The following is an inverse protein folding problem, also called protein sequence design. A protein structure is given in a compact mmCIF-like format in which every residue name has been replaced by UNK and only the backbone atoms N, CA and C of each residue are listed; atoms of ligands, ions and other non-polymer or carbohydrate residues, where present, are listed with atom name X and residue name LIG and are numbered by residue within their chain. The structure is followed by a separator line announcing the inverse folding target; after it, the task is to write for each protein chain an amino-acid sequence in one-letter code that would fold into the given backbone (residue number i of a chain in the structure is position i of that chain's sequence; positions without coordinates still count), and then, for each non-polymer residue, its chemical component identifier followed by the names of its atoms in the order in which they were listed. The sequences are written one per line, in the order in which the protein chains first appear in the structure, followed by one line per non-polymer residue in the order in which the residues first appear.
data_IF_873485746535
#
_entry.id   IF_873485746535
#
_cell.length_a   1.000
_cell.length_b   1.000
_cell.length_c   1.000
_cell.angle_alpha   90.00
_cell.angle_beta   90.00
_cell.angle_gamma   90.00
#
_symmetry.space_group_name_H-M   'P 1'
#
loop_
_entity.id
_entity.type
_entity.pdbx_description
1 polymer ?
#
# COMPACT_ATOMS: atom_id res chain seq x y z
N UNK A 1 36.83 57.20 -20.08
CA UNK A 1 35.62 56.59 -19.23
C UNK A 1 34.26 55.68 -19.29
N UNK A 2 33.99 55.74 -20.64
CA UNK A 2 32.96 54.79 -21.44
C UNK A 2 33.26 53.47 -21.15
N UNK A 3 34.67 52.62 -21.67
CA UNK A 3 35.03 51.53 -21.44
C UNK A 3 34.94 50.82 -19.96
N UNK A 4 35.69 51.56 -19.43
CA UNK A 4 34.91 50.76 -18.21
C UNK A 4 34.04 50.40 -17.47
N UNK A 5 32.85 51.26 -17.49
CA UNK A 5 31.51 50.94 -17.05
C UNK A 5 30.86 49.76 -18.04
N UNK A 6 30.98 49.67 -19.14
CA UNK A 6 31.01 48.57 -19.69
C UNK A 6 31.47 47.09 -19.80
N UNK A 7 32.99 47.25 -19.15
CA UNK A 7 33.78 45.88 -18.54
C UNK A 7 32.97 45.51 -17.31
N UNK A 8 32.53 46.75 -16.51
CA UNK A 8 32.05 46.49 -15.02
C UNK A 8 30.65 45.65 -15.07
N UNK A 9 29.57 46.65 -15.94
CA UNK A 9 28.01 45.99 -16.32
C UNK A 9 28.47 44.51 -17.30
N UNK A 10 29.60 44.07 -17.71
CA UNK A 10 29.48 42.97 -18.28
C UNK A 10 29.53 41.94 -17.46
N UNK A 11 30.26 42.40 -16.63
CA UNK A 11 31.14 41.46 -15.38
C UNK A 11 29.92 40.92 -14.49
N UNK A 12 29.28 41.98 -14.32
CA UNK A 12 27.92 42.24 -13.21
C UNK A 12 26.78 41.16 -13.98
N UNK A 13 26.62 41.20 -15.23
CA UNK A 13 25.71 40.65 -16.06
C UNK A 13 26.08 38.81 -15.88
N UNK A 14 27.47 39.08 -15.93
CA UNK A 14 28.11 37.18 -16.14
C UNK A 14 27.80 36.64 -14.69
N UNK A 15 27.67 37.56 -13.57
CA UNK A 15 27.57 37.03 -12.49
C UNK A 15 26.28 36.55 -12.12
N UNK A 16 25.13 37.81 -12.23
CA UNK A 16 24.17 38.08 -12.23
C UNK A 16 23.28 36.36 -13.04
N UNK A 17 23.82 36.02 -14.41
CA UNK A 17 23.16 35.21 -14.75
C UNK A 17 23.86 34.04 -14.36
N UNK A 18 25.10 33.41 -14.03
CA UNK A 18 25.86 32.66 -12.84
C UNK A 18 25.01 32.21 -12.28
N UNK A 19 24.31 33.18 -11.09
CA UNK A 19 23.82 32.85 -10.10
C UNK A 19 22.20 32.21 -9.84
N UNK A 20 22.22 32.86 -11.32
CA UNK A 20 20.77 32.39 -11.59
C UNK A 20 20.76 31.27 -12.10
N UNK A 21 21.69 30.49 -12.83
CA UNK A 21 21.85 29.28 -13.44
C UNK A 21 21.71 28.17 -12.63
N UNK A 22 23.05 28.80 -11.27
CA UNK A 22 22.92 28.21 -10.01
C UNK A 22 21.65 28.00 -9.07
N UNK A 23 20.81 28.64 -9.32
CA UNK A 23 19.84 29.13 -8.33
C UNK A 23 18.72 27.97 -9.41
N UNK A 24 18.55 27.79 -10.72
CA UNK A 24 17.89 27.30 -11.21
C UNK A 24 18.18 25.39 -11.17
N UNK A 25 19.84 25.24 -11.73
CA UNK A 25 20.25 23.68 -10.74
C UNK A 25 19.78 23.53 -9.78
N UNK A 26 19.71 24.36 -8.52
CA UNK A 26 19.91 23.54 -7.37
C UNK A 26 17.93 23.57 -6.86
N UNK A 27 17.14 24.20 -7.79
CA UNK A 27 15.77 24.48 -7.82
C UNK A 27 15.80 23.08 -8.69
N UNK A 28 15.78 22.49 -9.70
CA UNK A 28 16.17 20.98 -10.79
C UNK A 28 16.37 19.68 -9.25
N UNK A 29 17.42 20.43 -8.91
CA UNK A 29 18.06 19.11 -7.89
C UNK A 29 17.00 18.77 -7.25
N UNK A 30 16.44 19.85 -6.22
CA UNK A 30 15.50 19.83 -5.16
C UNK A 30 14.48 19.19 -5.34
N UNK A 31 13.53 19.42 -7.00
CA UNK A 31 12.20 18.95 -7.60
C UNK A 31 12.64 17.32 -7.98
N UNK A 32 13.64 17.05 -8.39
CA UNK A 32 14.11 15.81 -8.47
C UNK A 32 14.50 14.97 -7.47
N UNK A 33 15.25 15.33 -6.45
CA UNK A 33 15.35 14.73 -4.97
C UNK A 33 13.73 15.03 -4.15
N UNK A 34 12.75 15.64 -4.36
CA UNK A 34 11.47 15.70 -3.48
C UNK A 34 9.94 14.67 -4.62
N UNK A 35 10.55 13.94 -5.99
CA UNK A 35 9.42 13.94 -7.63
C UNK A 35 8.98 12.59 -6.45
N UNK A 36 10.18 11.12 -5.68
CA UNK A 36 10.20 10.25 -5.54
C UNK A 36 8.59 10.53 -4.42
N UNK A 37 8.90 11.31 -3.48
CA UNK A 37 8.52 11.41 -2.35
C UNK A 37 6.90 11.62 -2.22
N UNK A 38 6.73 12.74 -3.28
CA UNK A 38 5.35 13.21 -3.97
C UNK A 38 5.09 11.66 -4.53
N UNK A 39 5.49 11.51 -5.11
CA UNK A 39 4.50 9.99 -5.44
C UNK A 39 4.02 9.34 -4.93
N UNK A 40 5.13 8.39 -3.34
CA UNK A 40 4.35 7.71 -2.78
C UNK A 40 3.38 8.79 -1.98
N UNK A 41 3.09 9.73 -1.41
CA UNK A 41 2.04 10.71 -0.83
C UNK A 41 1.03 10.63 -1.47
N UNK A 42 0.75 10.35 -3.22
CA UNK A 42 -0.11 10.28 -3.99
C UNK A 42 -0.57 9.07 -3.61
N UNK A 43 -0.44 7.93 -3.32
CA UNK A 43 -0.48 6.69 -3.63
C UNK A 43 -1.35 6.07 -2.18
N UNK A 44 -1.38 7.73 -1.14
CA UNK A 44 -2.33 7.60 -0.10
C UNK A 44 -3.52 8.85 -0.19
N UNK A 45 -3.57 9.10 -1.51
CA UNK A 45 -4.99 9.83 -1.76
C UNK A 45 -5.96 9.58 -2.12
N UNK A 46 -5.78 7.91 -2.47
CA UNK A 46 -6.70 6.99 -2.61
C UNK A 46 -7.25 5.79 -2.17
N UNK A 47 -8.34 5.82 -1.30
CA UNK A 47 -8.58 4.88 0.03
C UNK A 47 -9.07 3.38 -0.62
N UNK A 48 -8.24 2.75 -0.06
CA UNK A 48 -7.53 1.49 0.26
C UNK A 48 -6.96 0.76 1.10
N UNK A 49 -7.14 -0.72 1.21
CA UNK A 49 -6.60 -1.66 1.93
C UNK A 49 -5.08 -1.35 1.92
N UNK A 50 -4.52 -1.48 2.69
CA UNK A 50 -2.84 -1.41 3.14
C UNK A 50 -2.37 -2.46 3.12
N UNK A 51 -2.73 -2.99 4.24
CA UNK A 51 -2.56 -4.35 4.69
C UNK A 51 -3.24 -5.52 5.31
N UNK A 52 -2.96 -6.77 5.38
CA UNK A 52 -4.07 -7.62 5.77
C UNK A 52 -3.38 -8.57 7.29
N UNK A 53 -3.85 -8.87 7.98
CA UNK A 53 -2.90 -9.98 8.86
C UNK A 53 -3.90 -11.03 8.86
N UNK A 54 -3.35 -12.31 8.68
CA UNK A 54 -4.26 -13.32 8.90
C UNK A 54 -3.44 -14.53 9.93
N UNK A 55 -4.21 -14.79 10.94
CA UNK A 55 -3.23 -15.46 12.24
C UNK A 55 -2.09 -14.77 12.39
N UNK A 56 -1.66 -13.67 12.86
CA UNK A 56 -0.63 -12.15 12.96
C UNK A 56 -0.01 -12.01 11.80
N UNK A 57 -0.25 -13.02 10.66
CA UNK A 57 1.02 -12.94 9.45
C UNK A 57 0.44 -11.72 8.56
N UNK A 58 1.11 -10.64 8.74
CA UNK A 58 0.95 -9.22 7.79
C UNK A 58 0.89 -9.74 5.71
N UNK A 59 0.31 -9.80 5.43
CA UNK A 59 0.01 -9.56 3.84
C UNK A 59 0.03 -8.40 3.15
N UNK A 60 0.74 -7.68 2.38
CA UNK A 60 0.84 -6.34 1.40
C UNK A 60 0.70 -6.99 0.10
N UNK A 61 0.72 -6.00 -0.60
CA UNK A 61 0.81 -6.10 -2.16
C UNK A 61 1.83 -5.61 -2.68
N UNK A 62 2.52 -6.09 -3.27
CA UNK A 62 3.87 -6.11 -3.93
C UNK A 62 3.68 -6.54 -5.86
N UNK A 63 4.29 -5.93 -6.26
CA UNK A 63 4.11 -6.00 -7.71
C UNK A 63 4.68 -7.40 -7.74
N UNK A 64 4.41 -7.97 -8.12
CA UNK A 64 4.85 -9.32 -8.69
C UNK A 64 5.26 -9.06 -10.36
N UNK A 65 6.39 -9.99 -10.23
CA UNK A 65 6.98 -10.16 -11.88
C UNK A 65 6.08 -11.32 -12.32
N UNK A 66 6.31 -11.37 -13.41
CA UNK A 66 5.99 -12.93 -14.21
C UNK A 66 6.71 -13.96 -14.11
N UNK A 67 5.44 -14.95 -13.17
CA UNK A 67 5.76 -16.17 -12.93
C UNK A 67 6.01 -16.13 -11.61
N UNK A 68 5.96 -14.91 -10.49
CA UNK A 68 6.31 -14.80 -8.94
C UNK A 68 4.73 -15.19 -8.57
N UNK A 69 4.64 -15.59 -7.70
CA UNK A 69 3.03 -15.84 -6.83
C UNK A 69 3.58 -15.20 -5.56
N UNK A 70 2.29 -14.68 -4.63
CA UNK A 70 2.43 -15.08 -3.43
C UNK A 70 2.49 -16.10 -2.76
N UNK A 71 3.16 -16.40 -1.60
CA UNK A 71 3.61 -17.42 -0.58
C UNK A 71 1.92 -17.44 -0.19
N UNK A 72 1.11 -18.45 0.35
CA UNK A 72 -0.21 -18.26 0.63
C UNK A 72 0.44 -18.37 2.65
N UNK A 73 -0.28 -17.75 3.07
CA UNK A 73 -0.24 -18.21 4.61
C UNK A 73 -1.02 -19.02 4.92
N UNK A 74 -0.04 -19.76 6.12
CA UNK A 74 -0.46 -21.53 6.69
C UNK A 74 -1.56 -21.23 8.08
N UNK A 75 -2.61 -21.34 7.63
CA UNK A 75 -3.50 -21.70 8.39
C UNK A 75 -3.44 -22.97 9.23
N UNK A 76 -3.69 -23.32 11.06
CA UNK A 76 -3.82 -24.51 11.09
C UNK A 76 -4.99 -24.99 11.06
N UNK A 77 -5.29 -26.41 10.55
CA UNK A 77 -6.48 -27.38 10.64
C UNK A 77 -7.28 -26.90 11.86
N UNK A 78 -8.77 -27.13 11.46
CA UNK A 78 -9.72 -26.95 13.00
C UNK A 78 -9.92 -25.90 14.31
N UNK A 79 -8.89 -24.49 13.77
CA UNK A 79 -8.71 -23.56 14.48
C UNK A 79 -9.46 -22.07 13.87
N UNK A 80 -9.77 -21.34 14.89
CA UNK A 80 -10.47 -20.09 15.26
C UNK A 80 -9.06 -19.04 14.37
N UNK A 81 -8.95 -18.54 13.58
CA UNK A 81 -7.95 -17.36 13.22
C UNK A 81 -8.24 -15.97 13.02
N UNK A 82 -8.16 -14.94 13.32
CA UNK A 82 -8.28 -13.57 13.40
C UNK A 82 -7.71 -12.90 12.19
N UNK A 83 -8.76 -12.29 11.36
CA UNK A 83 -8.46 -11.45 9.83
C UNK A 83 -9.11 -10.31 9.77
N UNK A 84 -7.77 -9.33 9.69
CA UNK A 84 -8.39 -8.14 10.37
C UNK A 84 -7.36 -7.19 8.94
N UNK A 85 -7.75 -6.06 8.68
CA UNK A 85 -7.10 -5.73 7.80
C UNK A 85 -6.99 -3.38 7.97
N UNK A 86 -6.11 -2.75 7.35
CA UNK A 86 -5.37 -1.59 7.54
C UNK A 86 -6.20 -0.85 6.57
N UNK A 87 -7.02 0.24 6.38
CA UNK A 87 -7.55 1.01 5.43
C UNK A 87 -6.87 2.49 6.04
N UNK A 88 -6.53 2.90 4.76
CA UNK A 88 -6.22 4.49 4.64
C UNK A 88 -7.64 5.18 3.60
N UNK A 89 -8.19 5.77 4.39
CA UNK A 89 -9.56 6.60 4.25
C UNK A 89 -9.46 7.82 4.88
N UNK A 90 -10.38 8.49 3.95
CA UNK A 90 -11.21 9.73 4.75
C UNK A 90 -12.13 10.01 5.03
N UNK A 91 -13.33 8.71 4.29
CA UNK A 91 -14.80 8.88 4.55
C UNK A 91 -15.74 8.32 6.16
N UNK A 92 -16.36 9.17 6.65
CA UNK A 92 -16.52 9.06 8.15
C UNK A 92 -18.02 7.84 7.56
N UNK A 93 -17.86 7.73 7.13
CA UNK A 93 -18.60 6.05 7.07
C UNK A 93 -17.81 4.54 6.27
N UNK A 94 -17.17 4.08 6.43
CA UNK A 94 -17.12 2.57 6.10
C UNK A 94 -17.93 1.27 6.19
N UNK A 95 -16.94 0.43 5.34
CA UNK A 95 -17.91 -1.16 5.37
C UNK A 95 -16.88 -1.90 4.82
N UNK A 96 -16.94 -3.31 5.85
CA UNK A 96 -16.28 -3.96 5.29
C UNK A 96 -16.98 -5.41 4.98
N UNK A 97 -16.48 -6.74 4.53
CA UNK A 97 -16.73 -7.63 4.11
C UNK A 97 -15.25 -8.56 3.84
N UNK A 98 -15.77 -10.12 4.41
CA UNK A 98 -14.76 -10.77 4.45
C UNK A 98 -15.19 -11.85 3.86
N UNK A 99 -14.97 -12.93 2.66
CA UNK A 99 -14.99 -14.34 1.93
C UNK A 99 -13.93 -14.83 2.31
N UNK A 100 -14.18 -15.60 3.14
CA UNK A 100 -13.32 -17.04 3.26
C UNK A 100 -13.70 -18.37 3.49
N UNK A 101 -13.44 -19.16 2.76
CA UNK A 101 -13.76 -20.53 2.56
C UNK A 101 -14.98 -20.74 2.47
N UNK A 102 -15.54 -19.83 1.34
CA UNK A 102 -17.03 -19.78 0.97
C UNK A 102 -18.25 -19.26 1.69
N UNK A 103 -17.55 -18.82 2.92
CA UNK A 103 -18.27 -17.85 4.00
C UNK A 103 -18.45 -16.60 3.81
N UNK A 104 -19.27 -15.72 3.68
CA UNK A 104 -19.10 -13.99 3.41
C UNK A 104 -19.72 -13.77 4.88
N UNK A 105 -19.18 -12.58 5.65
CA UNK A 105 -18.96 -12.31 6.84
C UNK A 105 -18.60 -10.43 6.63
N UNK A 106 -19.86 -9.91 7.26
CA UNK A 106 -19.85 -7.81 7.56
C UNK A 106 -19.90 -7.94 8.60
N UNK A 107 -18.46 -6.48 8.73
CA UNK A 107 -18.48 -5.97 10.01
C UNK A 107 -18.27 -4.59 9.66
N UNK A 108 -18.56 -3.46 11.04
CA UNK A 108 -18.28 -2.09 11.13
C UNK A 108 -16.89 -1.74 11.04
N UNK A 109 -16.21 -2.68 11.72
CA UNK A 109 -14.38 -2.41 11.36
C UNK A 109 -13.87 -3.43 10.79
N UNK A 110 -12.63 -3.40 10.20
CA UNK A 110 -12.29 -4.43 9.52
C UNK A 110 -11.44 -5.86 10.31
N UNK A 111 -12.32 -6.38 10.77
CA UNK A 111 -11.65 -7.62 12.14
C UNK A 111 -12.81 -8.74 11.49
N UNK A 112 -12.40 -10.11 11.63
CA UNK A 112 -13.35 -10.82 11.70
C UNK A 112 -12.60 -11.64 12.20
N UNK A 113 -13.69 -12.80 13.05
CA UNK A 113 -12.83 -14.45 13.04
C UNK A 113 -13.34 -15.25 12.43
N UNK A 114 -12.67 -16.29 11.70
CA UNK A 114 -12.91 -17.20 10.56
C UNK A 114 -12.34 -18.41 11.19
N UNK A 115 -13.15 -19.64 10.90
CA UNK A 115 -12.93 -20.75 11.25
C UNK A 115 -12.34 -21.93 9.80
N UNK A 116 -11.29 -22.05 10.36
CA UNK A 116 -10.43 -22.98 9.52
C UNK A 116 -11.02 -24.55 9.04
N UNK A 117 -11.30 -25.04 7.40
CA UNK A 117 -11.64 -26.12 7.76
C UNK A 117 -10.35 -27.26 8.05
N UNK A 118 -11.09 -28.18 8.78
CA UNK A 118 -10.09 -29.57 8.96
C UNK A 118 -9.48 -30.29 7.73
N UNK A 119 -9.49 -29.91 6.59
CA UNK A 119 -9.32 -30.40 5.23
C UNK A 119 -7.65 -29.56 4.86
N UNK A 120 -6.97 -30.36 5.81
CA UNK A 120 -5.07 -30.32 5.43
C UNK A 120 -4.97 -30.16 3.92
N UNK A 121 -4.21 -28.95 3.21
CA UNK A 121 -3.99 -29.05 1.58
C UNK A 121 -4.60 -28.11 1.22
N UNK A 122 -5.88 -27.96 2.15
CA UNK A 122 -6.43 -26.65 1.01
C UNK A 122 -6.39 -25.83 1.08
N UNK A 123 -6.33 -25.19 -0.75
CA UNK A 123 -6.01 -23.97 -0.66
C UNK A 123 -6.92 -23.12 -1.02
N UNK A 124 -7.14 -21.54 -0.10
CA UNK A 124 -7.99 -20.67 -0.33
C UNK A 124 -7.02 -19.43 -0.56
N UNK A 125 -8.32 -18.60 -0.56
CA UNK A 125 -8.04 -16.98 -0.99
C UNK A 125 -9.30 -16.30 0.28
N UNK A 126 -8.44 -15.71 1.39
CA UNK A 126 -9.55 -14.50 2.03
C UNK A 126 -9.39 -13.51 1.36
N UNK A 127 -10.77 -12.78 0.65
CA UNK A 127 -10.75 -11.92 0.14
C UNK A 127 -11.84 -10.89 1.13
N UNK A 128 -10.79 -9.80 1.37
CA UNK A 128 -11.12 -8.52 2.24
C UNK A 128 -11.46 -7.28 1.41
N UNK A 129 -13.09 -7.07 1.80
CA UNK A 129 -13.63 -6.00 0.75
C UNK A 129 -13.92 -5.03 1.19
N UNK A 130 -13.42 -3.30 1.32
CA UNK A 130 -13.27 -1.96 1.87
C UNK A 130 -14.19 -1.43 0.78
N UNK A 131 -15.54 -0.74 1.60
CA UNK A 131 -16.15 0.44 0.43
C UNK A 131 -15.94 2.03 1.93
N UNK A 132 -15.63 2.72 0.91
CA UNK A 132 -15.47 3.90 1.24
C UNK A 132 -16.64 4.52 1.01
N UNK A 133 -17.23 5.35 2.32
CA UNK A 133 -18.40 5.79 2.05
C UNK A 133 -19.72 4.52 1.97
N UNK A 134 -21.19 4.98 1.15
CA UNK A 134 -22.02 4.29 0.67
C UNK A 134 -21.86 3.83 -0.60
N UNK A 135 -20.71 3.45 -1.00
CA UNK A 135 -20.71 3.20 -2.37
C UNK A 135 -21.09 1.88 -2.56
N UNK A 136 -21.53 1.43 -4.12
CA UNK A 136 -22.33 0.21 -4.10
C UNK A 136 -21.51 -1.00 -4.48
N UNK A 137 -20.47 -0.43 -4.78
CA UNK A 137 -19.53 -1.35 -5.38
C UNK A 137 -18.08 -1.23 -4.10
N UNK A 138 -17.38 -2.71 -3.89
CA UNK A 138 -16.46 -2.79 -3.18
C UNK A 138 -15.36 -1.41 -3.43
N UNK A 139 -14.56 -0.54 -2.97
CA UNK A 139 -13.58 0.47 -3.18
C UNK A 139 -12.71 -0.46 -3.56
N UNK A 140 -11.81 -1.10 -2.71
CA UNK A 140 -10.79 -1.80 -2.77
C UNK A 140 -11.11 -3.31 -2.27
N UNK A 141 -10.32 -4.19 -3.07
CA UNK A 141 -10.49 -5.62 -2.70
C UNK A 141 -8.87 -5.89 -2.16
N UNK A 142 -8.62 -7.10 -1.47
CA UNK A 142 -7.20 -7.25 -0.69
C UNK A 142 -7.41 -8.78 -0.79
N UNK A 143 -7.07 -9.42 -1.82
CA UNK A 143 -7.14 -11.13 -1.89
C UNK A 143 -5.69 -11.77 -1.56
N UNK A 144 -5.74 -12.48 -0.20
CA UNK A 144 -4.58 -13.26 0.75
C UNK A 144 -4.83 -14.48 0.38
N UNK A 145 -4.24 -15.23 -0.32
CA UNK A 145 -3.77 -16.53 -0.39
C UNK A 145 -3.70 -17.19 1.10
N UNK A 146 -4.25 -18.17 1.07
CA UNK A 146 -4.00 -18.91 2.03
C UNK A 146 -3.90 -20.59 2.37
N UNK A 147 -3.38 -21.71 2.86
CA UNK A 147 -3.36 -22.96 3.08
C UNK A 147 -3.55 -23.16 4.38
N UNK A 148 -4.38 -24.49 4.81
CA UNK A 148 -4.45 -25.04 5.64
C UNK A 148 -3.35 -26.84 5.78
N UNK A 149 -2.66 -26.22 6.83
CA UNK A 149 -1.95 -27.25 7.15
C UNK A 149 -1.93 -28.13 8.64
N UNK A 150 -1.66 -29.02 8.80
CA UNK A 150 -1.97 -30.06 9.80
C UNK A 150 -1.58 -29.44 11.24
N UNK A 151 -1.98 -29.22 12.35
CA UNK A 151 -1.72 -28.73 13.57
C UNK A 151 -0.68 -29.55 14.65
N UNK A 152 0.01 -28.39 14.50
CA UNK A 152 1.48 -29.28 14.69
C UNK A 152 2.58 -29.13 13.98
N UNK A 153 2.37 -28.41 13.04
CA UNK A 153 3.29 -28.56 11.85
C UNK A 153 4.37 -26.97 11.63
N UNK A 154 3.46 -25.95 12.44
CA UNK A 154 3.87 -24.81 13.05
C UNK A 154 3.96 -24.25 14.32
N UNK A 155 5.00 -25.45 14.77
CA UNK A 155 6.08 -25.28 16.02
C UNK A 155 7.02 -24.39 15.39
N UNK A 156 7.36 -23.08 15.86
CA UNK A 156 8.33 -22.25 15.95
C UNK A 156 9.92 -23.09 15.79
#
# INVERSE_FOLDING_TARGET
MEEIETQKKRRTLRLVAGLALAGLGALALLFYWMYPAHQTSRGFETPKITVAHVDEEPFMRVELKEGESYRPIELMAGTEVEAICEVVSRASRRAFALTAFGTRQTAADCQFRVQVPDEVGRFGVFSFEFRDGDAATPTDVMDVPVVVVATGERME
#
